data_IF_409396489960
#
_entry.id   IF_409396489960
#
_cell.length_a   1.000
_cell.length_b   1.000
_cell.length_c   1.000
_cell.angle_alpha   90.00
_cell.angle_beta   90.00
_cell.angle_gamma   90.00
#
_symmetry.space_group_name_H-M   'P 1'
#
loop_
_entity.id
_entity.type
_entity.pdbx_description
1 polymer ?
#
# COMPACT_ATOMS: atom_id res chain seq x y z
N UNK A 1 20.01 24.59 -66.35
CA UNK A 1 19.69 25.25 -64.90
C UNK A 1 19.46 24.52 -64.43
N UNK A 2 20.45 24.19 -63.20
CA UNK A 2 20.58 22.89 -62.44
C UNK A 2 20.48 22.88 -61.19
N UNK A 3 19.24 21.60 -60.52
CA UNK A 3 19.08 22.34 -59.22
C UNK A 3 19.97 20.09 -58.16
N UNK A 4 20.77 21.12 -57.86
CA UNK A 4 21.72 19.91 -56.86
C UNK A 4 20.81 19.41 -56.00
N UNK A 5 20.00 18.12 -55.84
CA UNK A 5 19.81 17.84 -54.55
C UNK A 5 20.32 17.03 -53.79
N UNK A 6 20.69 17.30 -52.74
CA UNK A 6 22.02 16.85 -51.64
C UNK A 6 21.20 15.87 -50.79
N UNK A 7 21.62 14.72 -50.98
CA UNK A 7 21.02 13.18 -49.66
C UNK A 7 21.90 13.70 -49.00
N UNK A 8 21.36 13.67 -47.77
CA UNK A 8 21.46 13.68 -46.30
C UNK A 8 21.45 12.06 -46.05
N UNK A 9 22.40 11.82 -45.64
CA UNK A 9 23.36 10.54 -45.24
C UNK A 9 22.98 10.20 -43.58
N UNK A 10 21.97 9.22 -43.27
CA UNK A 10 21.26 8.78 -41.71
C UNK A 10 23.08 8.00 -41.55
N UNK A 11 23.74 8.40 -40.38
CA UNK A 11 24.44 7.77 -39.43
C UNK A 11 23.81 6.85 -38.71
N UNK A 12 24.28 5.80 -38.66
CA UNK A 12 22.98 4.73 -37.57
C UNK A 12 24.36 4.26 -36.24
N UNK A 13 24.07 5.19 -35.33
CA UNK A 13 24.98 5.83 -33.80
C UNK A 13 24.72 3.95 -33.05
N UNK A 14 25.72 3.54 -32.84
CA UNK A 14 25.98 2.18 -32.03
C UNK A 14 24.95 2.79 -30.91
N UNK A 15 24.02 1.85 -30.31
CA UNK A 15 23.37 1.34 -28.80
C UNK A 15 24.64 1.16 -28.18
N UNK A 16 25.25 1.70 -27.01
CA UNK A 16 26.01 0.99 -26.76
C UNK A 16 25.28 0.70 -25.59
N UNK A 17 26.26 -0.51 -25.01
CA UNK A 17 25.82 -1.37 -24.07
C UNK A 17 26.04 -0.83 -22.09
N UNK A 18 25.09 -1.37 -21.93
CA UNK A 18 25.09 -0.61 -20.50
C UNK A 18 25.82 -1.60 -20.03
N UNK A 19 26.71 -1.17 -18.93
CA UNK A 19 28.14 -1.93 -17.76
C UNK A 19 26.81 -2.27 -17.20
N UNK A 20 27.14 -3.57 -17.14
CA UNK A 20 26.78 -4.44 -16.03
C UNK A 20 27.23 -4.13 -14.67
N UNK A 21 26.37 -4.04 -13.46
CA UNK A 21 26.73 -4.49 -11.80
C UNK A 21 27.29 -3.39 -11.17
N UNK A 22 26.53 -2.08 -11.14
CA UNK A 22 26.37 -0.98 -9.45
C UNK A 22 25.10 -1.50 -8.64
N UNK A 23 25.39 -2.21 -7.65
CA UNK A 23 24.22 -2.11 -7.09
C UNK A 23 24.10 -0.75 -6.35
N UNK A 24 23.24 -0.08 -6.87
CA UNK A 24 22.79 1.27 -6.74
C UNK A 24 21.52 1.29 -5.40
N UNK A 25 21.93 0.62 -4.33
CA UNK A 25 20.73 1.02 -2.98
C UNK A 25 20.81 2.45 -2.91
N UNK A 26 19.43 2.88 -2.67
CA UNK A 26 19.44 3.91 -2.57
C UNK A 26 19.03 4.41 -1.33
N UNK A 27 19.50 5.34 -0.62
CA UNK A 27 19.66 5.37 0.68
C UNK A 27 18.46 6.05 1.10
N UNK A 28 17.35 4.86 1.99
CA UNK A 28 16.71 5.61 2.51
C UNK A 28 16.86 5.96 4.19
N UNK A 29 16.05 6.91 4.49
CA UNK A 29 16.49 7.43 5.59
C UNK A 29 16.02 6.06 6.67
N UNK A 30 17.19 5.72 7.75
CA UNK A 30 16.48 4.71 8.09
C UNK A 30 16.08 4.75 9.53
N UNK A 31 14.73 4.34 9.58
CA UNK A 31 14.54 4.34 11.35
C UNK A 31 15.26 3.72 11.80
N UNK A 32 15.64 3.62 13.14
CA UNK A 32 16.29 3.20 13.71
C UNK A 32 15.54 2.02 14.56
N UNK A 33 15.90 1.11 14.09
CA UNK A 33 15.84 -0.16 14.81
C UNK A 33 16.38 -0.51 16.30
N UNK A 34 15.37 -0.42 17.52
CA UNK A 34 15.92 -0.66 19.05
C UNK A 34 16.11 -2.21 18.59
N UNK A 35 17.34 -2.23 18.53
CA UNK A 35 17.66 -4.41 18.89
C UNK A 35 17.89 -4.47 20.22
N UNK A 36 16.85 -4.73 21.09
CA UNK A 36 16.65 -5.69 22.11
C UNK A 36 17.16 -6.95 21.49
N UNK A 37 18.24 -7.01 22.84
CA UNK A 37 18.31 -8.55 22.79
C UNK A 37 18.11 -9.41 22.96
N UNK A 38 18.76 -10.84 23.14
CA UNK A 38 17.71 -12.01 22.99
C UNK A 38 17.71 -12.83 24.22
N UNK A 39 16.16 -12.67 25.07
CA UNK A 39 15.63 -13.16 25.85
C UNK A 39 15.41 -14.95 25.18
N UNK A 40 16.30 -15.63 25.85
CA UNK A 40 16.17 -17.46 25.94
C UNK A 40 15.06 -17.92 26.69
N UNK A 41 14.11 -18.06 26.20
CA UNK A 41 13.25 -19.23 26.83
C UNK A 41 13.19 -20.15 26.01
N UNK A 42 13.47 -21.50 26.97
CA UNK A 42 13.34 -22.79 26.62
C UNK A 42 11.84 -22.83 25.51
N UNK A 43 12.10 -24.20 24.55
CA UNK A 43 11.01 -24.54 24.07
C UNK A 43 10.66 -25.79 24.82
N UNK A 44 9.01 -26.02 24.52
CA UNK A 44 8.51 -26.47 25.61
C UNK A 44 7.82 -27.34 24.72
N UNK A 45 8.24 -28.51 23.73
CA UNK A 45 7.31 -28.79 22.49
C UNK A 45 5.57 -28.64 22.59
N UNK A 46 5.27 -28.13 21.72
CA UNK A 46 4.11 -28.29 21.13
C UNK A 46 3.52 -29.19 20.35
N UNK A 47 2.16 -29.90 20.89
CA UNK A 47 1.86 -31.49 20.59
C UNK A 47 1.08 -30.81 19.01
N UNK A 48 1.59 -31.94 18.60
CA UNK A 48 1.54 -32.61 16.92
C UNK A 48 -0.02 -32.29 16.87
N UNK A 49 -0.46 -30.59 16.19
CA UNK A 49 -2.17 -30.24 15.49
C UNK A 49 -2.32 -31.36 14.43
N UNK A 50 -3.24 -32.12 14.70
CA UNK A 50 -4.02 -33.13 13.82
C UNK A 50 -5.10 -32.26 12.86
N UNK A 51 -4.61 -32.68 11.28
CA UNK A 51 -5.14 -32.23 10.27
C UNK A 51 -6.51 -31.49 10.18
N UNK A 52 -7.18 -32.05 10.64
CA UNK A 52 -8.69 -31.76 11.06
C UNK A 52 -8.53 -30.38 11.80
N UNK A 53 -8.16 -29.53 12.40
CA UNK A 53 -7.95 -28.72 13.16
C UNK A 53 -7.65 -27.71 11.91
N UNK A 54 -7.43 -27.56 10.73
CA UNK A 54 -6.94 -26.78 10.08
C UNK A 54 -8.45 -26.11 9.51
N UNK A 55 -9.97 -26.19 9.79
CA UNK A 55 -11.08 -25.52 9.47
C UNK A 55 -10.84 -24.01 9.99
N UNK A 56 -11.46 -23.17 9.20
CA UNK A 56 -11.41 -21.89 9.02
C UNK A 56 -10.84 -20.78 9.45
N UNK A 57 -9.76 -20.29 8.62
CA UNK A 57 -8.98 -19.13 9.53
C UNK A 57 -10.04 -17.82 9.84
N UNK A 58 -10.67 -17.68 10.79
CA UNK A 58 -11.58 -16.15 10.77
C UNK A 58 -11.00 -15.43 10.43
N UNK A 59 -9.47 -15.23 10.00
CA UNK A 59 -8.70 -14.02 9.68
C UNK A 59 -9.22 -13.39 7.90
N UNK A 60 -9.90 -14.77 7.35
CA UNK A 60 -9.40 -14.76 5.85
C UNK A 60 -10.65 -13.75 5.50
N UNK A 61 -12.13 -13.75 6.13
CA UNK A 61 -13.13 -12.87 5.92
C UNK A 61 -13.10 -11.62 6.63
N UNK A 62 -11.59 -10.87 7.14
CA UNK A 62 -11.37 -9.74 7.33
C UNK A 62 -10.86 -8.82 6.72
N UNK A 63 -10.44 -9.55 5.07
CA UNK A 63 -10.19 -9.00 4.40
C UNK A 63 -11.47 -9.11 3.13
N UNK A 64 -11.36 -7.75 2.46
CA UNK A 64 -12.99 -7.71 1.93
C UNK A 64 -13.17 -8.50 0.59
N UNK A 65 -11.82 -8.81 -0.49
CA UNK A 65 -11.16 -8.82 -1.40
C UNK A 65 -11.37 -10.77 -0.80
N UNK A 66 -10.92 -11.02 0.08
CA UNK A 66 -11.25 -12.35 0.13
C UNK A 66 -12.67 -13.07 0.19
N UNK A 67 -13.24 -12.05 1.11
CA UNK A 67 -14.51 -11.95 1.91
C UNK A 67 -15.93 -12.05 0.80
N UNK A 68 -15.09 -11.35 -0.63
CA UNK A 68 -16.06 -11.20 -1.81
C UNK A 68 -16.24 -13.02 -2.34
N UNK A 69 -15.15 -13.62 -2.31
CA UNK A 69 -15.64 -14.81 -2.98
C UNK A 69 -16.54 -15.97 -2.84
N UNK A 70 -16.54 -16.83 -3.55
CA UNK A 70 -17.45 -17.86 -3.34
C UNK A 70 -16.45 -18.97 -2.31
N UNK A 71 -17.42 -19.75 -1.61
CA UNK A 71 -16.83 -20.28 -0.46
C UNK A 71 -15.93 -20.95 -0.89
N UNK A 72 -16.01 -22.23 -2.04
CA UNK A 72 -14.85 -23.14 -2.46
C UNK A 72 -13.65 -22.24 -2.96
N UNK A 73 -13.38 -21.04 -3.80
CA UNK A 73 -12.85 -19.83 -3.66
C UNK A 73 -11.90 -19.74 -2.45
N UNK A 74 -12.84 -19.61 -0.87
CA UNK A 74 -11.98 -19.38 -0.16
C UNK A 74 -11.88 -20.25 0.74
N UNK A 75 -12.10 -21.50 0.39
CA UNK A 75 -11.61 -22.87 1.08
C UNK A 75 -10.05 -22.91 0.91
N UNK A 76 -10.36 -22.82 -0.84
CA UNK A 76 -8.81 -23.32 -1.45
C UNK A 76 -7.75 -22.23 -1.24
N UNK A 77 -7.92 -21.03 -0.99
CA UNK A 77 -6.82 -20.11 -0.88
C UNK A 77 -6.23 -20.41 0.75
N UNK A 78 -7.22 -20.37 1.46
CA UNK A 78 -7.05 -21.01 2.47
C UNK A 78 -6.30 -21.59 3.48
N UNK A 79 -6.29 -23.21 2.41
CA UNK A 79 -5.25 -23.46 2.31
C UNK A 79 -4.19 -23.61 2.09
N UNK A 80 -3.31 -22.45 1.22
CA UNK A 80 -2.29 -22.13 0.99
C UNK A 80 -1.87 -20.30 1.97
N UNK A 81 -2.97 -19.75 2.32
CA UNK A 81 -2.43 -18.27 3.07
C UNK A 81 -2.24 -19.06 4.32
N UNK A 82 -0.73 -17.97 4.47
CA UNK A 82 0.02 -18.23 5.81
C UNK A 82 -0.50 -16.86 7.12
N UNK A 83 -1.19 -16.72 7.96
CA UNK A 83 -0.97 -15.92 9.07
C UNK A 83 0.22 -15.28 9.34
N UNK A 84 0.68 -14.03 9.14
CA UNK A 84 1.88 -12.68 9.77
C UNK A 84 1.25 -11.80 10.14
N UNK A 85 2.00 -11.71 11.10
CA UNK A 85 2.66 -10.18 11.70
C UNK A 85 3.27 -9.06 10.99
N UNK A 86 2.64 -8.24 10.56
CA UNK A 86 3.51 -7.62 9.71
C UNK A 86 4.17 -5.75 10.97
N UNK A 87 5.30 -5.59 10.79
CA UNK A 87 5.59 -4.74 11.66
C UNK A 87 5.97 -3.46 11.01
N UNK A 88 5.81 -2.00 11.97
CA UNK A 88 5.60 -0.85 11.71
C UNK A 88 7.35 -0.70 11.18
N UNK A 89 7.23 -0.34 9.88
CA UNK A 89 8.48 0.24 8.90
C UNK A 89 9.21 -1.01 8.80
N UNK A 90 8.61 -1.79 8.31
CA UNK A 90 9.19 -3.39 7.39
C UNK A 90 8.67 -2.96 6.35
N UNK A 91 9.71 -3.27 5.33
CA UNK A 91 9.87 -2.75 3.74
C UNK A 91 8.99 -4.78 2.97
N UNK A 92 8.17 -4.57 2.63
CA UNK A 92 7.74 -5.65 2.09
C UNK A 92 8.23 -6.47 0.76
N UNK A 93 8.71 -5.62 -0.26
CA UNK A 93 9.30 -5.32 -1.14
C UNK A 93 9.75 -3.69 -1.97
N UNK A 94 10.76 -3.75 -2.79
CA UNK A 94 11.42 -2.74 -3.20
C UNK A 94 11.27 -2.76 -4.67
N UNK A 95 11.14 -1.15 -4.96
CA UNK A 95 11.15 -1.02 -6.96
C UNK A 95 12.49 -2.04 -7.48
N UNK A 96 11.97 -2.48 -8.86
CA UNK A 96 12.82 -3.31 -9.82
C UNK A 96 13.00 -4.29 -8.55
N UNK A 97 12.75 -4.86 -7.60
CA UNK A 97 13.11 -6.03 -6.58
C UNK A 97 11.62 -6.98 -7.09
N UNK A 98 11.51 -8.84 -7.14
CA UNK A 98 10.82 -9.25 -7.49
C UNK A 98 9.92 -9.40 -6.70
N UNK A 99 8.79 -9.75 -6.40
CA UNK A 99 7.63 -9.43 -5.53
C UNK A 99 7.05 -11.22 -5.37
N UNK A 100 8.15 -11.60 -4.24
CA UNK A 100 8.43 -12.98 -3.61
C UNK A 100 6.62 -13.12 -3.12
N UNK A 101 6.17 -12.72 -2.42
CA UNK A 101 4.63 -12.49 -1.53
C UNK A 101 3.68 -11.62 -2.00
N UNK A 102 2.54 -11.83 -2.30
CA UNK A 102 1.44 -11.45 -2.13
C UNK A 102 0.47 -11.08 -0.49
N UNK A 103 0.08 -10.01 -0.19
CA UNK A 103 -0.25 -9.66 1.21
C UNK A 103 -1.86 -9.19 0.95
N UNK A 104 -2.65 -10.04 1.89
CA UNK A 104 -3.75 -9.10 2.30
C UNK A 104 -4.22 -9.56 3.60
N UNK A 105 -3.72 -7.77 3.65
CA UNK A 105 -4.44 -6.70 5.22
C UNK A 105 -5.29 -7.61 5.83
N UNK A 106 -5.35 -7.28 7.00
CA UNK A 106 -6.52 -7.76 7.92
C UNK A 106 -6.57 -6.61 9.21
N UNK A 107 -5.55 -6.11 9.51
CA UNK A 107 -5.71 -5.03 10.72
C UNK A 107 -4.27 -4.02 10.37
N UNK A 108 -3.63 -4.41 9.19
CA UNK A 108 -2.34 -3.54 8.81
C UNK A 108 -2.65 -2.37 7.47
N UNK A 109 -1.41 -1.74 7.87
CA UNK A 109 -1.71 -0.48 6.72
C UNK A 109 -0.16 -1.01 5.82
N UNK A 110 -0.59 -1.08 4.81
CA UNK A 110 0.37 -1.01 3.89
C UNK A 110 0.71 0.72 3.06
N UNK A 111 1.38 1.41 2.88
CA UNK A 111 1.71 2.54 1.63
C UNK A 111 2.65 1.89 0.55
N UNK A 112 2.18 2.42 -0.80
CA UNK A 112 3.07 2.28 -1.47
C UNK A 112 3.44 3.50 -1.75
N UNK A 113 4.52 3.68 -1.84
CA UNK A 113 6.02 4.51 -1.99
C UNK A 113 6.94 4.48 -3.41
N UNK A 114 6.54 5.88 -4.03
CA UNK A 114 7.30 6.16 -5.09
C UNK A 114 8.32 7.11 -4.96
N UNK A 115 9.80 6.41 -5.19
CA UNK A 115 10.89 7.76 -5.37
C UNK A 115 10.65 9.10 -6.22
N UNK A 116 11.47 9.78 -5.82
CA UNK A 116 11.66 10.96 -6.48
C UNK A 116 13.06 11.11 -6.90
N UNK A 117 13.57 11.01 -5.73
CA UNK A 117 15.04 11.05 -5.94
C UNK A 117 15.47 10.34 -4.74
N UNK A 118 17.11 10.48 -4.47
CA UNK A 118 17.78 9.50 -3.16
C UNK A 118 16.74 10.03 -1.76
N UNK A 119 16.32 11.31 -1.64
CA UNK A 119 15.98 11.78 -0.41
C UNK A 119 14.69 12.16 -0.36
N UNK A 120 13.76 11.65 -1.32
CA UNK A 120 12.58 12.16 -1.68
C UNK A 120 11.46 11.11 -1.83
N UNK A 121 10.28 10.72 -1.49
CA UNK A 121 9.75 9.91 -1.47
C UNK A 121 8.16 10.36 -1.35
N UNK A 122 7.02 9.80 -2.00
CA UNK A 122 6.13 10.04 -1.90
C UNK A 122 4.98 8.90 -1.72
N UNK A 123 3.92 8.82 -0.94
CA UNK A 123 3.08 7.78 -1.26
C UNK A 123 1.89 8.27 -1.89
N UNK A 124 1.74 6.93 -3.26
CA UNK A 124 0.80 7.21 -3.72
C UNK A 124 -0.39 6.26 -3.79
N UNK A 125 -0.45 5.21 -3.00
CA UNK A 125 -1.59 4.70 -2.55
C UNK A 125 -1.15 3.58 -1.11
N UNK A 126 -2.76 3.26 -0.56
CA UNK A 126 -2.39 2.93 0.66
C UNK A 126 -3.39 1.80 0.54
N UNK A 127 -2.92 0.26 0.96
CA UNK A 127 -3.45 -0.70 0.91
C UNK A 127 -4.04 -1.59 2.41
N UNK A 128 -5.03 -1.57 2.34
CA UNK A 128 -5.72 -2.25 4.10
C UNK A 128 -6.51 -3.36 3.62
N UNK A 129 -6.92 -3.71 5.06
CA UNK A 129 -8.34 -4.87 4.78
C UNK A 129 -8.85 -4.70 3.22
N UNK A 130 -9.07 -3.95 2.34
CA UNK A 130 -9.90 -3.84 1.31
C UNK A 130 -9.63 -4.35 -0.13
N UNK A 131 -7.84 -4.83 0.08
CA UNK A 131 -7.10 -5.13 -0.65
C UNK A 131 -5.73 -6.20 -0.57
N UNK A 132 -4.90 -6.27 -1.50
CA UNK A 132 -3.94 -6.44 -1.72
C UNK A 132 -2.67 -5.86 -2.19
N UNK A 133 -1.58 -6.10 -1.08
CA UNK A 133 -0.58 -6.00 -1.81
C UNK A 133 0.11 -7.02 -2.68
N UNK A 134 0.70 -6.60 -4.06
CA UNK A 134 1.61 -7.21 -4.67
C UNK A 134 0.49 -7.24 -5.97
N UNK A 135 -0.18 -6.19 -6.51
CA UNK A 135 -0.87 -6.18 -7.88
C UNK A 135 -0.12 -6.22 -8.79
N UNK A 136 1.03 -5.55 -8.98
CA UNK A 136 2.07 -6.10 -10.57
C UNK A 136 2.19 -7.05 -10.88
N UNK A 137 2.01 -8.28 -9.75
CA UNK A 137 2.18 -9.76 -10.17
C UNK A 137 0.86 -10.38 -10.83
N UNK A 138 -0.21 -9.45 -10.48
CA UNK A 138 -1.71 -9.98 -11.62
C UNK A 138 -1.85 -9.39 -12.72
N UNK A 139 -0.81 -8.67 -13.17
CA UNK A 139 -0.58 -7.96 -14.29
C UNK A 139 0.67 -9.04 -15.06
N UNK A 140 1.46 -9.78 -14.82
CA UNK A 140 2.29 -10.43 -15.34
C UNK A 140 3.96 -9.97 -14.95
N UNK A 141 3.49 -8.95 -13.93
CA UNK A 141 5.04 -8.46 -13.75
C UNK A 141 5.08 -8.91 -12.53
N UNK A 142 6.75 -9.49 -12.68
CA UNK A 142 7.00 -9.91 -11.41
C UNK A 142 7.85 -8.98 -10.57
N UNK A 143 7.82 -7.59 -10.83
CA UNK A 143 8.64 -6.70 -9.66
C UNK A 143 7.88 -5.86 -10.07
N UNK A 144 7.84 -5.11 -8.97
CA UNK A 144 7.08 -3.41 -8.51
C UNK A 144 7.85 -2.82 -9.05
N UNK A 145 7.23 -1.78 -9.81
CA UNK A 145 7.83 0.11 -9.90
C UNK A 145 7.51 0.66 -8.36
N UNK A 146 7.20 0.05 -7.32
CA UNK A 146 7.17 1.26 -5.94
C UNK A 146 7.35 0.37 -4.82
N UNK A 147 8.33 0.90 -3.91
CA UNK A 147 8.20 0.34 -3.01
C UNK A 147 6.86 0.25 -1.94
N UNK A 148 6.75 -1.12 -1.39
CA UNK A 148 5.75 -1.78 -0.42
C UNK A 148 6.15 -1.44 1.16
N UNK A 149 5.79 -0.46 1.87
CA UNK A 149 6.40 0.29 3.20
C UNK A 149 4.97 -0.12 4.25
N UNK A 150 5.56 -1.02 5.47
CA UNK A 150 3.92 -1.02 6.72
C UNK A 150 4.05 0.04 7.10
N UNK A 151 3.42 0.73 7.26
CA UNK A 151 2.53 1.87 7.50
C UNK A 151 2.55 2.01 9.40
N UNK A 152 1.07 0.80 9.52
CA UNK A 152 0.61 0.38 10.40
C UNK A 152 0.54 -1.40 10.67
N UNK A 153 1.27 -1.45 11.45
CA UNK A 153 1.55 -2.64 12.17
C UNK A 153 0.42 -3.43 12.18
N UNK A 154 0.33 -4.80 12.18
CA UNK A 154 -1.35 -5.46 12.32
C UNK A 154 -0.41 -6.96 11.40
N UNK A 155 -1.62 -7.45 11.89
CA UNK A 155 -2.00 -9.10 10.78
C UNK A 155 -2.36 -8.59 9.81
N UNK A 156 -1.71 -9.78 9.26
CA UNK A 156 -2.26 -10.14 7.23
C UNK A 156 -2.03 -11.29 7.08
N UNK A 157 -2.54 -11.96 5.82
CA UNK A 157 -2.63 -13.03 5.72
C UNK A 157 -1.36 -13.36 4.04
N UNK A 158 -0.36 -13.85 4.37
CA UNK A 158 0.07 -13.90 3.27
C UNK A 158 0.25 -15.22 1.88
N UNK A 159 1.10 -14.87 0.48
CA UNK A 159 1.19 -16.16 -0.13
C UNK A 159 2.25 -15.65 -0.96
N UNK A 160 3.32 -17.04 -0.79
CA UNK A 160 3.78 -17.07 -1.73
C UNK A 160 3.61 -16.63 -3.52
N UNK A 161 4.08 -16.26 -4.31
CA UNK A 161 3.83 -15.49 -5.38
C UNK A 161 3.55 -16.36 -6.15
N UNK A 162 4.48 -17.49 -6.70
CA UNK A 162 4.25 -18.90 -7.57
C UNK A 162 2.96 -19.45 -7.72
N UNK A 163 2.45 -19.81 -5.99
CA UNK A 163 1.04 -20.53 -6.17
C UNK A 163 -0.01 -19.86 -6.37
N UNK A 164 0.34 -18.59 -5.43
CA UNK A 164 -0.50 -17.10 -5.86
C UNK A 164 -0.93 -17.38 -7.51
N UNK A 165 -0.20 -17.35 -8.25
CA UNK A 165 -0.55 -17.07 -9.77
C UNK A 165 -1.41 -18.21 -10.53
N UNK A 166 -0.75 -19.67 -10.02
CA UNK A 166 -1.53 -20.23 -9.99
C UNK A 166 -2.72 -20.22 -9.98
N UNK A 167 -3.54 -20.06 -8.69
CA UNK A 167 -4.51 -20.00 -8.06
C UNK A 167 -5.54 -18.63 -9.23
N UNK A 168 -4.85 -17.82 -9.21
CA UNK A 168 -5.35 -16.29 -9.64
C UNK A 168 -5.59 -16.80 -11.42
N UNK A 169 -4.69 -17.72 -12.05
CA UNK A 169 -5.05 -18.01 -13.23
C UNK A 169 -5.86 -19.20 -13.13
N UNK A 170 -6.69 -19.95 -12.76
CA UNK A 170 -7.82 -20.51 -12.43
C UNK A 170 -9.17 -21.05 -11.81
N UNK A 171 -8.79 -19.45 -11.20
CA UNK A 171 -10.03 -18.29 -10.28
C UNK A 171 -10.77 -17.73 -10.73
N UNK A 172 -11.50 -17.64 -11.90
CA UNK A 172 -12.11 -16.55 -12.49
C UNK A 172 -12.85 -15.33 -11.43
N UNK A 173 -13.48 -16.06 -10.09
CA UNK A 173 -13.71 -15.00 -9.05
C UNK A 173 -13.03 -14.20 -8.49
N UNK A 174 -11.68 -15.02 -8.27
CA UNK A 174 -10.37 -14.22 -7.95
C UNK A 174 -10.39 -12.88 -8.81
N UNK A 175 -9.95 -13.42 -9.66
CA UNK A 175 -9.79 -12.35 -10.92
C UNK A 175 -10.19 -11.49 -11.37
N UNK A 176 -11.61 -11.28 -11.45
CA UNK A 176 -12.94 -10.50 -11.02
C UNK A 176 -12.54 -9.60 -9.73
N UNK A 177 -12.74 -10.27 -8.89
CA UNK A 177 -12.72 -9.35 -7.05
C UNK A 177 -11.52 -8.32 -7.31
N UNK A 178 -10.17 -8.83 -7.87
CA UNK A 178 -9.05 -8.52 -8.11
C UNK A 178 -8.83 -7.49 -8.93
N UNK A 179 -9.48 -7.41 -10.15
CA UNK A 179 -8.98 -6.36 -11.29
C UNK A 179 -10.36 -5.04 -10.68
N UNK A 180 -11.59 -5.37 -9.69
CA UNK A 180 -12.37 -4.28 -9.38
C UNK A 180 -11.34 -3.68 -8.60
N UNK A 181 -10.84 -4.81 -7.37
CA UNK A 181 -9.79 -3.93 -6.68
C UNK A 181 -8.81 -2.85 -7.25
N UNK A 182 -8.29 -3.06 -8.60
CA UNK A 182 -7.02 -2.87 -9.13
C UNK A 182 -7.74 -1.25 -9.69
N UNK A 183 -8.68 -1.30 -10.10
CA UNK A 183 -9.55 -0.39 -10.39
C UNK A 183 -9.36 0.74 -9.34
N UNK A 184 -10.22 0.51 -8.46
CA UNK A 184 -10.17 1.56 -7.06
C UNK A 184 -8.96 1.76 -6.72
N UNK A 185 -7.47 1.03 -6.57
CA UNK A 185 -6.16 1.52 -6.59
C UNK A 185 -5.63 2.15 -7.41
N UNK A 186 -6.20 2.00 -8.67
CA UNK A 186 -6.00 3.28 -9.69
C UNK A 186 -6.34 4.60 -9.74
N UNK A 187 -7.47 4.76 -8.89
CA UNK A 187 -8.48 5.80 -8.75
C UNK A 187 -7.83 6.47 -7.51
N UNK A 188 -7.69 5.84 -6.82
CA UNK A 188 -6.92 6.36 -5.21
C UNK A 188 -5.97 7.01 -5.67
N UNK A 189 -4.55 6.41 -6.70
CA UNK A 189 -3.34 6.65 -7.13
C UNK A 189 -3.76 8.11 -7.52
N UNK A 190 -4.59 8.55 -9.14
CA UNK A 190 -5.25 8.71 -9.68
C UNK A 190 -5.20 10.42 -8.77
N UNK A 191 -6.29 9.63 -8.27
CA UNK A 191 -7.40 11.07 -7.08
C UNK A 191 -5.77 11.53 -6.08
N UNK A 192 -4.83 10.79 -5.44
CA UNK A 192 -3.62 10.78 -4.79
C UNK A 192 -2.99 12.28 -5.81
N UNK A 193 -2.11 12.04 -6.78
CA UNK A 193 -1.87 12.74 -7.68
C UNK A 193 -2.36 13.81 -7.61
N UNK A 194 -3.82 14.35 -8.41
CA UNK A 194 -4.30 15.41 -8.15
C UNK A 194 -3.92 16.15 -7.15
N UNK A 195 -4.50 15.55 -5.87
CA UNK A 195 -4.49 15.88 -4.37
C UNK A 195 -3.19 16.75 -4.04
N UNK A 196 -2.25 16.24 -4.71
CA UNK A 196 -1.02 16.87 -4.24
C UNK A 196 -0.83 17.81 -4.97
N UNK A 197 -1.40 17.86 -6.34
CA UNK A 197 -1.00 19.62 -6.81
C UNK A 197 -1.65 20.71 -6.49
N UNK A 198 -3.13 19.99 -6.34
CA UNK A 198 -4.19 20.87 -6.35
C UNK A 198 -4.36 21.61 -4.70
N UNK A 199 -4.08 20.73 -3.99
CA UNK A 199 -4.73 21.10 -3.03
C UNK A 199 -3.38 21.42 -1.83
N UNK A 200 -3.82 22.21 -0.73
CA UNK A 200 -3.10 22.63 0.80
C UNK A 200 -2.59 21.40 1.72
N UNK A 201 -1.26 21.20 2.11
CA UNK A 201 -0.92 20.82 3.33
C UNK A 201 -2.11 20.55 4.20
N UNK A 202 -2.89 21.44 4.63
CA UNK A 202 -3.86 20.97 6.23
C UNK A 202 -4.79 19.65 5.43
N UNK A 203 -5.91 20.17 4.07
CA UNK A 203 -7.05 19.14 4.15
C UNK A 203 -6.48 17.92 3.46
N UNK A 204 -4.94 18.21 3.22
CA UNK A 204 -4.60 16.65 2.14
C UNK A 204 -4.16 15.71 3.90
N UNK A 205 -3.73 16.63 4.67
CA UNK A 205 -3.11 15.87 6.05
C UNK A 205 -4.01 15.19 6.92
N UNK A 206 -5.75 16.08 6.96
CA UNK A 206 -7.39 15.50 6.75
C UNK A 206 -7.29 14.32 6.18
N UNK A 207 -7.61 14.25 4.82
CA UNK A 207 -7.36 13.39 4.03
C UNK A 207 -6.78 11.88 4.33
N UNK A 208 -5.59 12.00 4.85
CA UNK A 208 -4.64 11.11 4.71
C UNK A 208 -4.99 10.39 6.02
N UNK A 209 -4.88 11.49 7.03
CA UNK A 209 -5.30 11.05 8.52
C UNK A 209 -6.30 9.83 8.51
N UNK A 210 -7.56 10.39 8.09
CA UNK A 210 -8.91 9.76 7.53
C UNK A 210 -8.82 8.30 7.11
N UNK A 211 -7.98 8.33 5.82
CA UNK A 211 -7.95 7.04 5.30
C UNK A 211 -6.81 5.91 5.71
N UNK A 212 -5.88 6.20 6.72
CA UNK A 212 -5.01 5.60 8.03
C UNK A 212 -6.24 4.93 8.74
N UNK A 213 -7.25 6.05 9.48
CA UNK A 213 -8.14 5.32 10.48
C UNK A 213 -8.87 4.24 9.76
N UNK A 214 -9.42 4.42 8.52
CA UNK A 214 -10.71 3.81 7.91
C UNK A 214 -9.68 2.09 7.88
N UNK A 215 -8.43 2.20 7.55
CA UNK A 215 -7.91 0.69 7.70
C UNK A 215 -7.43 0.19 8.38
N UNK A 216 -6.55 1.22 9.65
CA UNK A 216 -6.00 0.14 10.87
C UNK A 216 -7.24 0.49 12.16
N UNK A 217 -8.63 0.81 12.08
CA UNK A 217 -9.16 0.66 12.73
C UNK A 217 -9.60 1.75 14.07
N UNK A 218 -8.43 2.26 14.11
CA UNK A 218 -8.37 3.16 15.32
C UNK A 218 -8.25 4.70 15.07
N UNK A 219 -8.48 5.07 16.34
CA UNK A 219 -8.63 6.60 16.25
C UNK A 219 -7.23 7.10 16.83
N UNK A 220 -6.35 5.92 17.49
CA UNK A 220 -4.95 6.26 17.60
C UNK A 220 -4.14 5.48 16.50
N UNK A 221 -2.64 6.22 16.47
CA UNK A 221 -1.71 5.57 15.30
C UNK A 221 -0.12 5.80 15.78
N UNK A 222 0.79 5.40 15.63
CA UNK A 222 1.94 6.42 15.95
C UNK A 222 2.40 6.76 14.45
N UNK A 223 2.64 8.39 14.82
CA UNK A 223 3.26 9.27 13.51
C UNK A 223 4.32 10.30 14.12
N UNK A 224 5.50 10.16 13.39
CA UNK A 224 6.20 11.47 13.43
C UNK A 224 5.78 12.63 12.29
N UNK A 225 5.94 13.85 12.28
CA UNK A 225 6.40 14.62 11.40
C UNK A 225 7.07 14.35 10.09
N UNK A 226 8.74 13.80 10.63
CA UNK A 226 9.03 13.41 9.24
C UNK A 226 8.51 12.10 8.24
N UNK A 227 8.15 11.50 9.14
CA UNK A 227 7.58 10.26 8.42
C UNK A 227 6.10 11.12 7.91
N UNK A 228 4.91 11.76 8.16
CA UNK A 228 4.26 12.63 7.18
C UNK A 228 4.46 13.14 6.14
N UNK A 229 5.78 14.44 6.26
CA UNK A 229 6.32 15.04 5.12
C UNK A 229 7.06 13.90 4.32
N UNK A 230 7.19 12.64 3.80
CA UNK A 230 7.67 11.79 3.22
C UNK A 230 5.91 11.49 2.55
N UNK A 231 5.35 10.84 3.58
CA UNK A 231 3.93 10.39 2.68
C UNK A 231 3.29 11.55 2.31
N UNK A 232 3.18 12.84 2.54
CA UNK A 232 2.87 13.84 1.74
C UNK A 232 3.23 14.43 0.68
N UNK A 233 4.72 14.00 0.30
CA UNK A 233 5.25 14.75 -0.51
C UNK A 233 5.33 16.62 -0.24
N UNK A 234 5.69 16.58 1.14
CA UNK A 234 5.83 17.84 1.39
C UNK A 234 7.10 17.81 2.55
N UNK A 235 7.43 19.31 2.53
CA UNK A 235 8.42 19.69 3.74
C UNK A 235 7.73 19.42 5.19
N UNK A 236 8.72 19.16 5.92
CA UNK A 236 8.34 18.89 7.33
C UNK A 236 7.58 20.36 8.10
N UNK A 237 8.04 21.46 8.03
CA UNK A 237 7.23 22.78 8.09
C UNK A 237 6.17 23.01 8.02
N UNK A 238 6.20 22.36 6.63
CA UNK A 238 4.37 22.42 6.05
C UNK A 238 3.58 21.43 6.70
N UNK A 239 3.85 20.07 6.96
CA UNK A 239 3.06 19.15 7.73
C UNK A 239 3.58 19.54 9.35
N UNK A 240 4.15 20.38 9.81
CA UNK A 240 3.92 21.21 11.65
C UNK A 240 2.63 21.85 11.23
N UNK A 241 3.35 23.32 10.65
CA UNK A 241 1.85 23.91 9.97
C UNK A 241 0.43 23.16 10.24
N UNK A 242 0.04 22.57 8.98
CA UNK A 242 -1.12 21.51 8.62
C UNK A 242 -1.40 21.35 9.76
N UNK A 243 -0.89 20.36 10.71
CA UNK A 243 -0.88 19.61 12.40
C UNK A 243 -1.49 20.64 13.37
N UNK A 244 -0.78 21.81 13.22
CA UNK A 244 -0.73 22.64 14.10
C UNK A 244 -2.75 23.41 13.76
N UNK A 245 -2.58 23.73 12.98
CA UNK A 245 -3.87 23.95 12.14
C UNK A 245 -5.00 23.27 12.99
N UNK A 246 -4.77 21.82 12.46
CA UNK A 246 -6.08 20.89 12.86
C UNK A 246 -5.94 20.69 14.18
N UNK A 247 -5.02 20.92 15.25
CA UNK A 247 -5.04 20.57 16.41
C UNK A 247 -5.60 21.65 17.12
N UNK A 248 -5.81 23.13 16.98
CA UNK A 248 -5.84 24.47 16.95
C UNK A 248 -7.58 24.31 17.00
N UNK A 249 -8.17 23.83 16.03
CA UNK A 249 -9.86 23.29 15.67
C UNK A 249 -10.22 21.96 16.71
N UNK A 250 -9.46 21.61 17.49
CA UNK A 250 -9.21 20.37 18.38
C UNK A 250 -9.80 19.01 17.55
N UNK A 251 -9.34 19.07 16.10
CA UNK A 251 -9.66 18.12 15.28
C UNK A 251 -9.05 16.82 15.91
N UNK A 252 -7.89 16.94 15.95
CA UNK A 252 -6.71 15.65 16.52
C UNK A 252 -6.09 16.25 17.71
N UNK A 253 -5.53 15.38 18.78
CA UNK A 253 -4.55 15.49 19.72
C UNK A 253 -3.22 15.18 18.74
N UNK A 254 -1.76 15.51 19.09
CA UNK A 254 -0.82 15.34 18.69
C UNK A 254 0.56 14.91 20.43
N UNK A 255 0.89 14.01 20.33
CA UNK A 255 1.63 14.09 21.53
C UNK A 255 3.04 12.76 21.21
N UNK A 256 4.30 13.20 21.50
CA UNK A 256 4.94 12.16 21.48
C UNK A 256 5.28 11.05 20.49
N UNK A 257 4.98 11.92 19.41
CA UNK A 257 5.00 11.26 18.10
C UNK A 257 3.99 9.98 17.56
N UNK A 258 2.85 10.15 18.39
CA UNK A 258 0.78 9.63 19.00
C UNK A 258 0.06 11.08 17.83
N UNK A 259 -0.30 10.47 16.96
CA UNK A 259 -1.71 11.12 16.19
C UNK A 259 -2.82 10.73 17.32
N UNK A 260 -4.01 11.70 17.85
CA UNK A 260 -5.24 10.79 18.02
C UNK A 260 -6.05 11.62 17.38
N UNK A 261 -7.10 11.28 16.65
CA UNK A 261 -8.79 11.81 15.99
C UNK A 261 -9.41 12.37 17.11
N UNK A 262 -9.94 13.47 17.42
CA UNK A 262 -10.82 14.12 18.70
C UNK A 262 -11.74 14.25 18.04
N UNK A 263 -11.85 14.90 16.84
CA UNK A 263 -13.64 14.60 15.71
C UNK A 263 -13.68 14.51 14.73
N UNK A 264 -13.68 13.08 14.46
CA UNK A 264 -14.01 12.70 13.05
C UNK A 264 -15.10 13.15 12.30
N UNK A 265 -15.89 14.09 12.59
CA UNK A 265 -16.95 15.05 11.82
C UNK A 265 -16.33 16.06 11.13
N UNK A 266 -15.48 16.78 12.20
CA UNK A 266 -15.15 18.07 12.05
C UNK A 266 -13.95 17.77 11.22
N UNK A 267 -13.12 16.44 11.43
CA UNK A 267 -11.91 16.29 10.48
C UNK A 267 -12.40 15.98 8.89
N UNK A 268 -13.81 15.63 8.66
CA UNK A 268 -14.04 14.81 7.79
C UNK A 268 -14.62 16.38 6.83
N UNK A 269 -15.01 17.27 7.61
CA UNK A 269 -14.84 18.75 6.88
C UNK A 269 -13.89 19.36 6.91
N UNK A 270 -12.42 19.47 7.37
CA UNK A 270 -11.61 19.88 6.94
C UNK A 270 -10.64 19.27 5.82
N UNK A 271 -11.10 17.91 5.33
CA UNK A 271 -10.48 17.32 4.54
C UNK A 271 -10.75 17.65 3.25
N UNK A 272 -10.05 17.28 2.23
CA UNK A 272 -10.08 17.82 0.52
C UNK A 272 -11.04 16.88 -0.16
N UNK A 273 -12.25 17.03 -0.93
CA UNK A 273 -13.22 16.61 -1.63
C UNK A 273 -12.36 15.06 -1.96
N UNK A 274 -11.40 14.80 -2.39
CA UNK A 274 -10.44 13.59 -2.20
C UNK A 274 -11.25 12.12 -1.61
N UNK A 275 -10.94 12.49 -0.41
CA UNK A 275 -11.34 11.60 0.43
C UNK A 275 -12.95 11.00 -0.32
N UNK A 276 -14.00 11.74 -0.27
CA UNK A 276 -15.22 11.24 -0.75
C UNK A 276 -14.91 10.12 -1.85
N UNK A 277 -13.82 11.11 -3.12
CA UNK A 277 -13.85 10.14 -4.34
C UNK A 277 -12.99 9.09 -4.42
N UNK A 278 -12.29 8.96 -3.59
CA UNK A 278 -11.23 7.82 -3.10
C UNK A 278 -12.72 6.72 -2.47
N UNK A 279 -13.38 6.94 -1.07
CA UNK A 279 -13.77 6.25 -0.72
C UNK A 279 -15.28 6.02 -1.61
N UNK A 280 -15.63 6.55 -2.62
CA UNK A 280 -16.58 6.13 -4.10
C UNK A 280 -16.08 4.95 -4.61
N UNK A 281 -15.04 5.20 -5.46
CA UNK A 281 -14.19 4.16 -5.66
C UNK A 281 -14.62 2.82 -4.99
N UNK A 282 -13.59 2.95 -3.87
CA UNK A 282 -14.01 1.78 -2.80
C UNK A 282 -14.81 1.21 -2.46
N UNK A 283 -16.10 1.42 -2.69
CA UNK A 283 -17.61 1.40 -2.45
C UNK A 283 -17.92 0.70 -3.73
N UNK A 284 -17.63 1.22 -4.63
CA UNK A 284 -18.25 0.76 -6.27
C UNK A 284 -17.35 -0.56 -6.35
N UNK A 285 -16.07 -0.63 -6.12
CA UNK A 285 -15.45 -1.97 -6.57
C UNK A 285 -15.61 -2.94 -5.75
N UNK A 286 -16.51 -3.00 -4.33
CA UNK A 286 -16.85 -3.82 -3.83
C UNK A 286 -18.41 -4.09 -3.91
N UNK A 287 -18.97 -3.26 -4.07
CA UNK A 287 -21.13 -3.44 -4.65
C UNK A 287 -20.74 -3.39 -6.22
N UNK A 288 -19.99 -3.67 -7.09
CA UNK A 288 -20.68 -3.46 -8.50
C UNK A 288 -21.87 -3.75 -8.39
N UNK A 289 -22.58 -2.32 -9.03
CA UNK A 289 -24.06 -2.25 -9.95
C UNK A 289 -24.17 -3.38 -10.25
N UNK A 290 -24.90 -3.54 -11.37
CA UNK A 290 -25.21 -4.82 -12.55
C UNK A 290 -24.44 -3.87 -13.98
N UNK A 291 -24.28 -4.01 -15.03
CA UNK A 291 -24.11 -3.53 -15.99
C UNK A 291 -24.93 -2.79 -15.97
N UNK A 292 -25.61 -1.05 -16.59
CA UNK A 292 -26.29 -0.82 -17.48
C UNK A 292 -26.24 -1.14 -18.68
N UNK A 293 -27.19 -1.78 -19.25
CA UNK A 293 -27.34 -2.25 -20.78
C UNK A 293 -27.59 -1.31 -21.73
#
# INVERSE_FOLDING_TARGET
>A
MSSGSRALRSNPTALGEAPAGGRTTLPWPHVRQRTEGPHSMAQRGCPLQTKAEKMANPNVLKNTVLASLPPASVARLQAMLEPVTLEFGQVLYEPGRAIRYVYFPIDCLISLLTAVDKHRSLEVGMVGNEGMAGMPFILGMGVSGVRALVQGGGGALRMAAAPFRVEFDGNPALQEALYRYMYALMAQISQTAACNRFHEAEPRLARWLLMTRDRVKSDRFPLTHEFLAHMLGTRREGVTAAASAIKRRKLIEYRRGEIRILDLKGLKTASCPCYQVIQTAFRRAQHPRAPVG
#
